data_IF_499408004681
#
_entry.id   IF_499408004681
#
_cell.length_a   1.000
_cell.length_b   1.000
_cell.length_c   1.000
_cell.angle_alpha   90.00
_cell.angle_beta   90.00
_cell.angle_gamma   90.00
#
_symmetry.space_group_name_H-M   'P 1'
#
loop_
_entity.id
_entity.type
_entity.pdbx_description
1 polymer ?
#
# COMPACT_ATOMS: atom_id res chain seq x y z
N UNK A 1 -70.86 -0.46 2.50
CA UNK A 1 -70.27 0.83 1.81
C UNK A 1 -69.03 0.42 2.62
N UNK A 2 -67.98 0.62 1.36
CA UNK A 2 -66.02 0.59 1.92
C UNK A 2 -65.65 1.62 3.06
N UNK A 3 -65.24 1.18 3.49
CA UNK A 3 -63.88 1.99 4.24
C UNK A 3 -63.01 2.23 3.52
N UNK A 4 -62.65 3.39 3.06
CA UNK A 4 -61.32 4.11 2.46
C UNK A 4 -60.31 4.35 3.30
N UNK A 5 -59.29 3.53 3.67
CA UNK A 5 -58.23 3.87 4.10
C UNK A 5 -57.28 4.97 3.20
N UNK A 6 -57.35 5.96 4.13
CA UNK A 6 -56.60 7.12 3.28
C UNK A 6 -54.77 6.78 3.56
N UNK A 7 -54.23 6.22 2.77
CA UNK A 7 -52.60 6.15 2.77
C UNK A 7 -52.35 8.06 3.28
N UNK A 8 -51.22 8.39 3.72
CA UNK A 8 -50.40 9.33 3.96
C UNK A 8 -50.29 10.01 2.67
N UNK A 9 -50.67 11.36 2.37
CA UNK A 9 -49.58 11.75 1.55
C UNK A 9 -48.15 12.03 1.43
N UNK A 10 -47.79 10.84 0.60
CA UNK A 10 -46.43 10.55 -0.19
C UNK A 10 -45.56 11.96 0.05
N UNK A 11 -45.24 12.02 0.47
CA UNK A 11 -43.85 13.79 0.71
C UNK A 11 -43.42 13.74 -0.35
N UNK A 12 -43.37 14.75 -1.03
CA UNK A 12 -42.54 15.28 -2.25
C UNK A 12 -40.92 15.62 -1.79
N UNK A 13 -40.46 14.12 -1.92
CA UNK A 13 -38.58 14.16 -1.80
C UNK A 13 -38.05 15.12 -3.43
N UNK A 14 -37.84 16.26 -2.59
CA UNK A 14 -36.72 17.43 -3.71
C UNK A 14 -36.00 16.05 -4.07
N UNK A 15 -35.61 16.01 -5.40
CA UNK A 15 -35.21 15.34 -6.10
C UNK A 15 -34.16 16.28 -7.38
N UNK A 16 -34.21 17.39 -7.40
CA UNK A 16 -33.33 18.67 -8.12
C UNK A 16 -32.09 18.70 -7.42
N UNK A 17 -30.69 18.01 -8.49
CA UNK A 17 -29.53 18.31 -8.06
C UNK A 17 -28.85 19.52 -7.58
N UNK A 18 -28.30 19.07 -5.87
CA UNK A 18 -27.30 20.12 -5.64
C UNK A 18 -26.14 20.59 -6.10
N UNK A 19 -25.46 21.38 -5.79
CA UNK A 19 -24.25 22.38 -6.67
C UNK A 19 -23.06 21.29 -6.56
N UNK A 20 -23.04 20.53 -5.45
CA UNK A 20 -22.11 19.40 -5.24
C UNK A 20 -22.54 18.14 -5.90
N UNK A 21 -23.43 17.50 -5.99
CA UNK A 21 -23.99 16.91 -6.73
C UNK A 21 -24.00 17.25 -8.07
N UNK A 22 -24.28 17.83 -8.73
CA UNK A 22 -23.50 18.58 -10.01
C UNK A 22 -22.29 18.10 -10.39
N UNK A 23 -20.97 18.87 -9.93
CA UNK A 23 -19.97 19.12 -9.59
C UNK A 23 -19.40 17.25 -10.01
N UNK A 24 -19.72 16.59 -8.85
CA UNK A 24 -19.32 15.18 -8.37
C UNK A 24 -19.99 14.43 -9.67
N UNK A 25 -21.08 14.52 -9.94
CA UNK A 25 -21.67 13.76 -10.69
C UNK A 25 -21.31 13.77 -12.40
N UNK A 26 -20.88 15.34 -12.73
CA UNK A 26 -20.32 15.27 -14.11
C UNK A 26 -18.50 14.51 -13.79
N UNK A 27 -17.97 14.60 -12.78
CA UNK A 27 -16.76 13.82 -12.49
C UNK A 27 -16.95 12.06 -12.78
N UNK A 28 -17.98 11.66 -12.51
CA UNK A 28 -18.50 10.47 -11.86
C UNK A 28 -19.31 9.86 -13.69
N UNK A 29 -19.95 10.78 -14.14
CA UNK A 29 -20.78 10.12 -15.27
C UNK A 29 -19.55 10.13 -16.74
N UNK A 30 -18.57 11.39 -16.69
CA UNK A 30 -17.49 11.52 -17.45
C UNK A 30 -16.23 10.30 -17.49
N UNK A 31 -16.13 10.03 -16.24
CA UNK A 31 -14.78 9.38 -15.84
C UNK A 31 -15.39 7.62 -16.86
N UNK A 32 -16.02 7.25 -16.81
CA UNK A 32 -16.05 5.89 -17.45
C UNK A 32 -15.65 5.66 -18.80
N UNK A 33 -16.00 7.05 -19.45
CA UNK A 33 -15.45 7.18 -21.08
C UNK A 33 -14.17 7.92 -21.62
N UNK A 34 -14.11 8.50 -20.31
CA UNK A 34 -12.79 9.27 -20.41
C UNK A 34 -11.52 8.96 -20.51
N UNK A 35 -10.84 9.55 -21.74
CA UNK A 35 -9.66 9.05 -21.74
C UNK A 35 -8.71 9.64 -20.67
N UNK A 36 -7.40 8.75 -20.28
CA UNK A 36 -6.53 9.20 -19.17
C UNK A 36 -6.29 10.65 -19.32
N UNK A 37 -5.24 11.32 -20.32
CA UNK A 37 -4.81 12.82 -21.08
C UNK A 37 -5.78 13.54 -20.74
N UNK A 38 -7.24 13.62 -20.57
CA UNK A 38 -8.33 14.61 -20.28
C UNK A 38 -8.67 14.25 -18.77
N UNK A 39 -7.89 13.48 -17.35
CA UNK A 39 -8.20 13.95 -16.44
C UNK A 39 -7.60 15.29 -15.43
N UNK A 40 -6.72 15.50 -16.41
CA UNK A 40 -5.46 17.28 -15.57
C UNK A 40 -6.35 18.22 -16.03
N UNK A 41 -6.95 18.08 -17.33
CA UNK A 41 -7.79 19.75 -18.09
C UNK A 41 -9.19 19.38 -17.25
N UNK A 42 -10.13 18.39 -16.43
CA UNK A 42 -10.73 18.26 -15.97
C UNK A 42 -11.17 18.45 -14.53
N UNK A 43 -10.40 17.95 -14.01
CA UNK A 43 -10.14 18.49 -12.27
C UNK A 43 -9.87 19.67 -12.37
N UNK A 44 -8.90 20.40 -13.60
CA UNK A 44 -8.62 21.71 -12.79
C UNK A 44 -9.94 22.27 -13.53
N UNK A 45 -10.44 22.01 -14.37
CA UNK A 45 -12.26 22.63 -14.53
C UNK A 45 -13.10 22.74 -13.42
N UNK A 46 -13.13 21.60 -12.57
CA UNK A 46 -14.27 21.49 -11.75
C UNK A 46 -13.61 21.77 -10.40
N UNK A 47 -12.22 21.98 -10.00
CA UNK A 47 -11.83 23.03 -9.05
C UNK A 47 -12.32 24.20 -9.90
N UNK A 48 -11.94 24.89 -10.56
CA UNK A 48 -12.65 26.27 -11.46
C UNK A 48 -13.43 26.80 -10.77
N UNK A 49 -14.45 26.02 -10.76
CA UNK A 49 -16.00 25.89 -10.89
C UNK A 49 -16.16 26.10 -8.92
N UNK A 50 -15.18 25.71 -8.12
CA UNK A 50 -15.40 25.89 -6.33
C UNK A 50 -14.65 27.13 -6.41
N UNK A 51 -14.09 27.96 -7.38
CA UNK A 51 -13.07 29.19 -7.46
C UNK A 51 -11.47 28.61 -7.10
N UNK A 52 -11.15 27.53 -7.26
CA UNK A 52 -9.83 27.37 -6.79
C UNK A 52 -8.91 27.35 -8.37
N UNK A 53 -8.13 27.44 -8.05
CA UNK A 53 -6.77 27.75 -8.71
C UNK A 53 -5.28 27.17 -8.40
N UNK A 54 -4.11 27.36 -9.67
CA UNK A 54 -3.03 26.71 -8.94
C UNK A 54 -3.12 25.20 -8.89
N UNK A 55 -4.46 24.68 -9.68
CA UNK A 55 -4.45 23.16 -9.12
C UNK A 55 -2.81 21.72 -9.67
N UNK A 56 -2.78 20.83 -8.75
CA UNK A 56 -1.77 20.24 -9.04
C UNK A 56 -1.79 19.04 -8.55
N UNK A 57 -1.74 18.37 -9.23
CA UNK A 57 -2.13 16.43 -8.59
C UNK A 57 0.13 15.96 -8.52
N UNK A 58 -0.20 15.28 -7.30
CA UNK A 58 1.42 15.50 -6.98
C UNK A 58 1.39 13.68 -6.81
N UNK A 59 1.98 12.62 -7.50
CA UNK A 59 1.86 11.49 -7.20
C UNK A 59 3.46 10.90 -6.42
N UNK A 60 3.17 9.97 -5.97
CA UNK A 60 4.43 9.29 -5.00
C UNK A 60 5.11 8.40 -6.01
N UNK A 61 6.58 8.95 -5.94
CA UNK A 61 7.62 8.23 -6.74
C UNK A 61 7.86 6.65 -6.13
N UNK A 62 8.62 5.87 -7.42
CA UNK A 62 8.68 4.52 -6.53
C UNK A 62 9.65 4.08 -5.95
N UNK A 63 10.43 5.14 -4.81
CA UNK A 63 11.02 5.01 -4.23
C UNK A 63 10.46 5.38 -2.92
N UNK A 64 9.47 6.27 -2.79
CA UNK A 64 8.47 6.81 -1.69
C UNK A 64 9.17 8.36 -1.13
N UNK A 65 10.14 8.66 -1.71
CA UNK A 65 11.03 10.00 -1.50
C UNK A 65 10.34 11.14 -2.10
N UNK A 66 9.62 11.26 -2.69
CA UNK A 66 9.30 12.62 -3.27
C UNK A 66 7.83 12.39 -4.02
N UNK A 67 6.78 13.26 -3.73
CA UNK A 67 5.37 13.50 -4.45
C UNK A 67 6.11 14.26 -6.22
N UNK A 68 5.63 13.88 -6.90
CA UNK A 68 6.04 14.06 -8.32
C UNK A 68 4.83 14.93 -9.04
N UNK A 69 4.77 16.10 -9.55
CA UNK A 69 3.67 16.63 -10.17
C UNK A 69 3.47 15.72 -11.66
N UNK A 70 1.99 15.72 -11.56
CA UNK A 70 1.97 15.03 -12.76
C UNK A 70 1.83 16.03 -13.98
N UNK A 71 2.26 15.64 -15.14
CA UNK A 71 2.34 16.52 -16.16
C UNK A 71 0.94 16.84 -16.78
N UNK A 72 -0.10 18.11 -17.13
CA UNK A 72 -1.09 17.66 -17.83
C UNK A 72 -1.70 19.21 -17.96
N UNK A 73 -2.76 19.64 -18.91
CA UNK A 73 -2.90 20.28 -19.14
C UNK A 73 -4.19 21.47 -18.45
N UNK A 74 -3.55 22.64 -18.15
CA UNK A 74 -4.28 23.23 -17.49
C UNK A 74 -4.26 22.64 -15.14
N UNK A 75 -3.51 21.95 -15.31
CA UNK A 75 -2.36 21.86 -14.19
C UNK A 75 -1.15 22.73 -14.13
N UNK A 76 -0.79 23.04 -12.67
CA UNK A 76 0.39 23.82 -12.55
C UNK A 76 1.49 22.59 -11.78
N UNK A 77 2.44 22.65 -12.78
CA UNK A 77 3.36 21.79 -13.10
C UNK A 77 4.59 22.38 -12.02
N UNK A 78 4.76 22.35 -11.06
CA UNK A 78 6.35 22.22 -10.22
C UNK A 78 7.31 21.45 -9.76
N UNK A 79 8.10 21.93 -9.34
CA UNK A 79 9.32 20.64 -8.90
C UNK A 79 8.73 19.79 -8.15
N UNK A 80 8.90 18.20 -7.85
CA UNK A 80 8.80 17.24 -7.10
C UNK A 80 9.03 18.06 -5.36
N UNK A 81 8.50 17.54 -4.76
CA UNK A 81 7.97 17.71 -2.98
C UNK A 81 8.97 16.88 -2.03
N UNK A 82 9.47 16.68 -0.79
CA UNK A 82 10.18 15.49 -0.95
C UNK A 82 8.65 15.41 0.51
N UNK A 83 8.58 14.12 0.54
CA UNK A 83 7.30 13.57 1.25
C UNK A 83 7.91 13.11 2.91
N UNK A 84 8.96 13.78 3.02
CA UNK A 84 9.12 13.41 4.68
C UNK A 84 9.32 15.18 5.00
N UNK A 85 9.33 16.10 4.49
CA UNK A 85 10.02 17.61 4.74
C UNK A 85 9.07 18.38 3.81
N UNK A 86 7.51 17.87 3.59
CA UNK A 86 6.96 19.28 2.71
C UNK A 86 5.51 19.17 3.39
N UNK A 87 4.73 20.19 3.25
CA UNK A 87 3.02 20.24 3.37
C UNK A 87 2.07 19.29 2.52
N UNK A 88 3.12 19.23 1.40
CA UNK A 88 2.07 17.89 0.93
C UNK A 88 2.54 16.56 1.07
N UNK A 89 3.85 16.51 1.95
CA UNK A 89 4.12 14.98 2.55
C UNK A 89 3.77 14.78 3.67
N UNK A 90 2.67 15.79 4.39
CA UNK A 90 2.80 16.02 5.55
C UNK A 90 1.33 15.45 5.47
N UNK A 91 0.52 16.23 4.56
CA UNK A 91 -0.98 15.44 3.83
C UNK A 91 -1.19 13.94 3.24
N UNK A 92 0.29 13.48 2.79
CA UNK A 92 0.27 12.42 2.33
C UNK A 92 0.53 11.50 3.67
N UNK A 93 1.52 11.47 4.30
CA UNK A 93 1.76 10.36 5.50
C UNK A 93 0.84 10.62 6.37
N UNK A 94 -0.12 11.60 6.85
CA UNK A 94 -1.31 11.24 7.50
C UNK A 94 -2.40 11.30 6.92
N UNK A 95 -2.72 11.31 5.79
CA UNK A 95 -4.01 10.56 5.20
C UNK A 95 -4.99 11.92 5.58
N UNK A 96 -4.39 13.23 6.05
CA UNK A 96 -5.76 14.43 6.34
C UNK A 96 -5.39 15.32 5.62
N UNK A 97 -6.10 16.35 4.85
CA UNK A 97 -6.07 17.51 4.82
C UNK A 97 -4.87 18.62 5.20
N UNK A 98 -4.13 19.29 4.71
CA UNK A 98 -3.30 20.37 5.55
C UNK A 98 -3.63 21.76 4.52
N UNK A 99 -4.02 22.53 5.43
CA UNK A 99 -4.35 24.31 5.06
C UNK A 99 -2.58 24.93 5.22
N UNK A 100 -2.43 25.60 4.32
CA UNK A 100 -1.09 26.55 4.53
C UNK A 100 -1.84 27.89 4.17
N UNK A 101 -1.90 28.90 4.95
CA UNK A 101 -2.07 30.56 5.14
C UNK A 101 -1.28 31.02 4.39
N UNK A 102 -1.41 31.60 3.09
CA UNK A 102 -0.35 32.29 1.75
C UNK A 102 -0.92 34.14 1.67
N UNK A 103 -0.40 35.02 1.20
CA UNK A 103 -0.78 36.43 0.76
C UNK A 103 -1.32 36.36 0.09
N UNK A 104 -2.04 35.21 -0.79
CA UNK A 104 -2.97 35.59 -1.77
C UNK A 104 -4.12 34.73 -1.57
N UNK A 105 -4.38 33.77 -0.81
CA UNK A 105 -5.18 32.91 -0.23
C UNK A 105 -4.82 31.34 0.77
N UNK A 106 -5.45 30.36 0.83
CA UNK A 106 -5.34 29.39 1.25
C UNK A 106 -4.76 28.36 0.25
N UNK A 107 -3.75 27.64 0.42
CA UNK A 107 -3.14 26.52 -0.02
C UNK A 107 -3.59 24.93 0.62
N UNK A 108 -4.11 24.62 0.00
CA UNK A 108 -5.04 22.93 0.78
C UNK A 108 -4.00 22.14 -0.37
N UNK A 109 -3.53 21.45 0.59
CA UNK A 109 -3.13 19.49 0.27
C UNK A 109 -4.00 18.69 0.82
N UNK A 110 -5.09 17.73 -0.37
CA UNK A 110 -5.42 16.52 -0.10
C UNK A 110 -5.46 15.62 -0.80
N UNK A 111 -5.08 14.57 0.23
CA UNK A 111 -4.57 13.38 0.37
C UNK A 111 -5.50 12.85 -0.96
N UNK A 112 -4.73 11.78 -2.13
CA UNK A 112 -5.60 10.99 -2.86
C UNK A 112 -5.59 9.57 -2.21
N UNK A 113 -6.93 9.37 -2.01
CA UNK A 113 -6.72 7.90 -1.13
C UNK A 113 -7.83 7.03 -2.40
N UNK A 114 -7.26 5.83 -3.02
CA UNK A 114 -8.00 4.97 -3.56
C UNK A 114 -7.97 3.43 -2.41
N UNK A 115 -9.47 3.98 -1.80
CA UNK A 115 -9.59 3.17 -0.45
C UNK A 115 -8.74 3.27 0.48
N UNK A 116 -8.00 2.62 0.81
CA UNK A 116 -6.45 3.37 1.80
C UNK A 116 -5.82 3.39 1.23
N UNK A 117 -5.02 3.35 0.49
CA UNK A 117 -3.96 3.15 -0.41
C UNK A 117 -3.62 4.57 -0.94
N UNK A 118 -2.88 5.13 -0.50
CA UNK A 118 -2.17 6.71 -0.98
C UNK A 118 -1.47 7.06 -2.19
N UNK A 119 -2.42 7.42 -3.01
CA UNK A 119 -1.67 7.43 -4.48
C UNK A 119 -0.43 9.37 -4.83
N UNK A 120 -1.43 9.99 -3.75
CA UNK A 120 -0.44 11.02 -3.95
C UNK A 120 -1.78 12.24 -3.47
N UNK A 121 -1.30 13.44 -4.02
CA UNK A 121 -1.85 14.16 -3.15
C UNK A 121 -2.06 15.62 -4.26
N UNK A 122 -3.33 15.62 -4.18
CA UNK A 122 -4.08 17.18 -5.08
C UNK A 122 -3.75 18.45 -4.13
N UNK A 123 -3.18 19.04 -5.07
CA UNK A 123 -3.35 20.47 -4.20
C UNK A 123 -3.39 21.74 -5.28
N UNK A 124 -4.65 22.56 -4.29
CA UNK A 124 -4.48 24.04 -4.88
C UNK A 124 -5.07 24.69 -4.07
N UNK A 125 -5.19 26.44 -4.65
CA UNK A 125 -5.74 27.42 -3.71
C UNK A 125 -6.47 27.99 -4.10
N UNK A 126 -7.33 28.59 -3.10
CA UNK A 126 -9.10 28.99 -2.58
C UNK A 126 -8.20 30.59 -2.31
N UNK A 127 -9.57 31.70 -2.48
CA UNK A 127 -9.50 33.20 -1.97
C UNK A 127 -9.85 32.52 0.00
N UNK A 128 -10.58 32.06 0.16
CA UNK A 128 -11.34 31.66 1.77
C UNK A 128 -11.38 30.61 1.51
N UNK A 129 -10.89 29.35 2.50
CA UNK A 129 -12.05 28.10 2.58
C UNK A 129 -12.78 27.65 3.99
N UNK A 130 -14.27 27.56 3.16
CA UNK A 130 -15.02 27.25 4.36
C UNK A 130 -15.26 25.73 4.52
N UNK A 131 -16.31 25.30 5.73
CA UNK A 131 -16.35 23.39 5.82
C UNK A 131 -17.27 23.33 4.64
N UNK A 132 -17.89 24.10 3.95
CA UNK A 132 -18.62 23.89 2.68
C UNK A 132 -17.84 23.09 1.57
N UNK A 133 -16.43 24.06 1.38
CA UNK A 133 -15.30 24.07 0.66
C UNK A 133 -14.18 22.54 0.76
N UNK A 134 -14.05 22.43 2.52
CA UNK A 134 -13.43 21.45 2.65
C UNK A 134 -14.16 19.73 2.75
N UNK A 135 -15.46 19.82 2.26
CA UNK A 135 -16.24 18.73 2.39
C UNK A 135 -16.31 18.41 1.10
N UNK A 136 -16.72 19.66 0.48
CA UNK A 136 -16.65 19.51 -1.32
C UNK A 136 -15.12 18.92 -1.87
N UNK A 137 -14.34 19.20 -1.84
CA UNK A 137 -13.18 19.08 -1.79
C UNK A 137 -12.32 17.56 -1.82
N UNK A 138 -12.55 17.14 -0.34
CA UNK A 138 -12.45 16.23 -0.20
C UNK A 138 -12.83 14.78 -0.74
N UNK A 139 -14.32 14.86 -0.97
CA UNK A 139 -14.84 14.22 -2.18
C UNK A 139 -14.36 14.35 -3.57
N UNK A 140 -14.06 15.36 -4.00
CA UNK A 140 -13.32 15.90 -5.66
C UNK A 140 -12.25 15.14 -5.19
N UNK A 141 -11.05 14.74 -3.97
CA UNK A 141 -9.72 14.29 -3.85
C UNK A 141 -10.27 13.06 -3.96
N UNK A 142 -11.00 12.10 -3.16
CA UNK A 142 -11.15 10.56 -3.48
C UNK A 142 -11.83 10.16 -4.85
N UNK A 143 -12.78 10.83 -5.38
CA UNK A 143 -13.12 10.90 -7.01
C UNK A 143 -12.09 11.18 -8.02
N UNK A 144 -11.05 11.99 -7.50
CA UNK A 144 -10.22 12.29 -8.44
C UNK A 144 -8.38 11.01 -7.97
N UNK A 145 -8.69 10.13 -6.99
CA UNK A 145 -7.69 9.09 -6.65
C UNK A 145 -8.48 7.79 -7.60
N UNK A 146 -9.57 7.80 -7.46
CA UNK A 146 -10.08 6.60 -7.74
C UNK A 146 -9.99 6.60 -9.72
N UNK A 147 -10.78 7.95 -9.77
CA UNK A 147 -10.24 7.93 -11.31
C UNK A 147 -9.05 7.68 -12.04
N UNK A 148 -8.02 8.25 -10.99
CA UNK A 148 -6.31 7.92 -11.63
C UNK A 148 -6.09 6.15 -11.29
N UNK A 149 -6.64 5.52 -10.16
CA UNK A 149 -6.23 4.48 -10.13
C UNK A 149 -7.01 3.47 -11.49
N UNK A 150 -8.12 4.06 -11.64
CA UNK A 150 -9.09 2.92 -12.38
C UNK A 150 -8.34 3.53 -14.05
N UNK A 151 -8.02 4.61 -14.21
CA UNK A 151 -7.45 4.55 -15.58
C UNK A 151 -5.92 4.20 -15.67
N UNK A 152 -5.14 3.70 -14.89
CA UNK A 152 -3.76 4.01 -14.42
C UNK A 152 -3.44 2.78 -15.33
N UNK A 153 -4.27 1.67 -15.84
CA UNK A 153 -4.14 0.62 -16.52
C UNK A 153 -4.37 0.67 -17.85
N UNK A 154 -4.48 2.00 -18.28
CA UNK A 154 -4.84 2.02 -19.74
C UNK A 154 -3.83 3.11 -20.43
N UNK A 155 -2.78 3.60 -19.47
CA UNK A 155 -1.87 4.61 -20.09
C UNK A 155 -0.63 4.80 -19.30
N UNK A 156 0.59 4.74 -19.42
CA UNK A 156 2.10 4.63 -19.12
C UNK A 156 2.24 6.05 -18.79
N UNK A 157 1.61 6.95 -18.84
CA UNK A 157 1.64 8.43 -18.21
C UNK A 157 1.76 8.71 -17.11
N UNK A 158 1.07 7.53 -15.98
CA UNK A 158 1.21 8.14 -14.27
C UNK A 158 2.53 7.41 -13.86
N UNK A 159 2.48 5.85 -14.93
CA UNK A 159 3.71 5.21 -14.45
C UNK A 159 5.30 5.95 -14.92
N UNK A 160 5.08 7.04 -16.19
CA UNK A 160 6.40 7.76 -16.35
C UNK A 160 6.36 8.55 -15.58
N UNK A 161 5.68 9.22 -14.91
CA UNK A 161 5.65 10.62 -14.60
C UNK A 161 6.02 10.13 -12.94
N UNK A 162 5.88 8.89 -12.23
CA UNK A 162 6.07 8.56 -10.88
C UNK A 162 8.16 7.97 -11.00
N UNK A 163 8.62 7.82 -12.29
CA UNK A 163 9.57 7.60 -12.25
C UNK A 163 10.74 8.57 -12.28
N UNK A 164 11.76 8.51 -11.46
CA UNK A 164 12.58 9.55 -11.06
C UNK A 164 14.07 8.91 -11.49
N UNK A 165 13.95 7.51 -11.41
CA UNK A 165 15.58 6.86 -12.15
C UNK A 165 15.14 6.03 -13.36
N UNK A 166 16.03 5.16 -14.39
CA UNK A 166 16.21 4.34 -14.61
C UNK A 166 15.33 2.96 -14.06
N UNK A 167 14.10 2.52 -14.23
CA UNK A 167 14.00 1.01 -13.51
C UNK A 167 14.37 0.03 -14.69
N UNK A 168 15.13 -1.15 -13.76
CA UNK A 168 15.53 -2.66 -14.15
C UNK A 168 14.05 -2.85 -14.96
N UNK A 169 14.47 -4.04 -16.27
CA UNK A 169 13.21 -5.07 -16.67
C UNK A 169 12.80 -5.87 -15.09
N UNK A 170 13.86 -6.28 -14.30
CA UNK A 170 13.24 -7.51 -12.84
C UNK A 170 12.03 -6.18 -12.35
N UNK A 171 12.81 -5.03 -12.20
CA UNK A 171 11.82 -4.28 -11.50
C UNK A 171 10.42 -3.94 -11.76
N UNK A 172 10.02 -3.72 -13.13
CA UNK A 172 8.73 -3.84 -14.04
C UNK A 172 8.11 -4.86 -13.46
N UNK A 173 8.84 -5.80 -13.36
CA UNK A 173 8.12 -7.18 -13.53
C UNK A 173 7.61 -7.36 -12.30
N UNK A 174 8.42 -6.84 -11.03
CA UNK A 174 8.51 -6.50 -9.64
C UNK A 174 6.93 -5.89 -9.39
N UNK A 175 7.15 -4.44 -10.00
CA UNK A 175 6.24 -3.30 -9.67
C UNK A 175 4.32 -4.17 -10.32
N UNK A 176 4.69 -4.69 -11.42
CA UNK A 176 3.78 -5.24 -12.06
C UNK A 176 3.05 -6.59 -10.86
N UNK A 177 3.59 -7.17 -10.63
CA UNK A 177 3.03 -8.27 -9.42
C UNK A 177 2.50 -7.78 -8.09
N UNK A 178 3.32 -6.51 -7.42
CA UNK A 178 2.51 -6.44 -6.52
C UNK A 178 1.21 -5.88 -6.01
N UNK A 179 0.67 -6.47 -4.64
CA UNK A 179 -0.63 -5.64 -4.67
C UNK A 179 -0.60 -3.97 -4.36
N UNK A 180 -1.61 -3.07 -3.91
CA UNK A 180 -1.59 -1.82 -3.39
C UNK A 180 -0.54 -2.00 -1.83
N UNK A 181 0.16 -1.07 -2.21
CA UNK A 181 1.39 -0.93 -1.21
C UNK A 181 0.71 -0.61 0.41
N UNK A 182 -0.23 -0.54 0.70
CA UNK A 182 -0.90 -0.24 2.28
C UNK A 182 -2.96 -0.49 1.52
N UNK A 183 -2.90 -1.30 2.85
CA UNK A 183 -4.73 -1.57 3.01
C UNK A 183 -4.89 -1.04 4.55
N UNK A 184 -5.76 -0.35 4.86
CA UNK A 184 -6.34 0.40 6.54
C UNK A 184 -7.87 0.09 6.15
N UNK A 185 -8.00 -1.03 7.34
CA UNK A 185 -9.57 -1.40 7.41
C UNK A 185 -9.85 -1.06 9.22
N UNK A 186 -10.70 -0.54 9.89
CA UNK A 186 -11.01 -0.53 10.63
C UNK A 186 -10.26 -1.76 11.78
N UNK A 187 -10.80 -3.11 11.17
CA UNK A 187 -9.49 -4.13 12.41
C UNK A 187 -7.93 -4.63 11.26
N UNK A 188 -7.82 -4.63 10.90
CA UNK A 188 -6.38 -4.21 10.11
C UNK A 188 -5.53 -3.41 9.20
N UNK A 189 -4.43 -3.29 9.59
CA UNK A 189 -3.45 -2.15 8.89
C UNK A 189 -2.54 -3.14 8.03
N UNK A 190 -2.36 -3.08 6.92
CA UNK A 190 -1.23 -2.99 6.43
C UNK A 190 -0.24 -2.47 5.74
N UNK A 191 1.08 -2.26 5.45
CA UNK A 191 2.07 -2.04 4.43
C UNK A 191 3.33 -2.37 3.97
N UNK A 192 3.49 -2.45 3.07
CA UNK A 192 4.61 -2.95 2.43
C UNK A 192 5.99 -1.62 1.48
N UNK A 193 7.21 -2.26 1.26
CA UNK A 193 8.22 -1.60 0.70
C UNK A 193 8.79 -2.10 0.15
N UNK A 194 9.96 -2.12 -1.19
CA UNK A 194 10.54 -2.99 -1.88
C UNK A 194 11.72 -1.89 -2.20
N UNK A 195 12.95 -2.13 -1.59
CA UNK A 195 14.53 -1.43 -2.19
C UNK A 195 15.12 -2.22 -2.84
N UNK A 196 15.73 -1.84 -3.40
CA UNK A 196 15.86 -0.86 -4.22
C UNK A 196 14.91 -0.48 -5.21
N UNK A 197 13.99 0.35 -4.86
CA UNK A 197 12.71 0.04 -5.79
C UNK A 197 12.82 0.36 -7.41
N UNK A 198 13.99 0.54 -7.66
CA UNK A 198 14.25 0.55 -9.13
C UNK A 198 14.57 -0.43 -9.93
N UNK A 199 15.11 -0.95 -8.86
CA UNK A 199 16.42 -2.36 -9.28
C UNK A 199 15.91 -3.52 -8.83
N UNK A 200 14.90 -3.52 -7.60
CA UNK A 200 14.55 -4.72 -7.05
C UNK A 200 14.21 -6.15 -8.47
N UNK A 201 14.65 -7.05 -8.14
CA UNK A 201 14.67 -8.76 -8.63
C UNK A 201 13.83 -9.13 -8.05
N UNK A 202 14.06 -10.15 -7.14
CA UNK A 202 14.07 -11.35 -6.59
C UNK A 202 12.73 -11.36 -5.64
N UNK A 203 12.65 -9.93 -4.39
CA UNK A 203 12.25 -9.74 -3.10
C UNK A 203 10.05 -9.22 -3.74
N UNK A 204 9.02 -10.00 -3.57
CA UNK A 204 7.83 -9.60 -3.98
C UNK A 204 7.35 -10.24 -2.40
N UNK A 205 5.72 -9.24 -1.93
CA UNK A 205 5.10 -9.68 -1.37
C UNK A 205 3.57 -9.77 -2.00
N UNK A 206 2.71 -10.44 -1.39
CA UNK A 206 1.10 -10.51 -1.58
C UNK A 206 0.20 -10.43 -0.23
N UNK A 207 -0.76 -9.77 -0.23
CA UNK A 207 -1.94 -10.19 0.54
C UNK A 207 -3.27 -9.86 0.18
N UNK A 208 -4.37 -10.59 0.50
CA UNK A 208 -5.51 -10.08 0.73
C UNK A 208 -6.32 -10.53 1.62
N UNK A 209 -7.30 -9.62 1.71
CA UNK A 209 -8.26 -9.94 3.01
C UNK A 209 -9.38 -10.95 2.40
N UNK A 210 -9.68 -11.52 2.51
CA UNK A 210 -11.40 -12.70 2.05
C UNK A 210 -12.33 -13.00 3.42
N UNK A 211 -13.24 -11.93 3.45
CA UNK A 211 -14.40 -11.97 4.20
C UNK A 211 -13.39 -11.53 5.94
N UNK A 212 -13.32 -12.25 6.82
CA UNK A 212 -12.29 -12.14 7.83
C UNK A 212 -10.67 -12.65 8.37
N UNK A 213 -10.74 -13.53 6.73
CA UNK A 213 -9.11 -14.17 6.48
C UNK A 213 -7.90 -12.97 6.34
N UNK A 214 -7.34 -12.34 6.89
CA UNK A 214 -6.13 -11.71 5.50
C UNK A 214 -5.11 -12.85 5.61
N UNK A 215 -4.66 -13.18 4.51
CA UNK A 215 -3.65 -13.81 4.05
C UNK A 215 -2.62 -12.62 3.60
N UNK A 216 -1.19 -13.25 3.89
CA UNK A 216 -0.16 -12.35 3.62
C UNK A 216 1.22 -13.64 2.86
N UNK A 217 1.57 -13.18 2.48
CA UNK A 217 3.35 -13.80 1.68
C UNK A 217 4.17 -12.65 1.56
N UNK A 218 5.32 -12.45 2.19
CA UNK A 218 6.76 -12.43 1.72
C UNK A 218 7.47 -13.47 1.18
N UNK A 219 7.77 -12.85 0.09
CA UNK A 219 8.98 -13.96 -0.58
C UNK A 219 10.16 -13.89 -1.33
N UNK A 220 11.15 -14.03 -1.27
CA UNK A 220 12.89 -13.68 -1.80
C UNK A 220 12.85 -14.93 -2.39
N UNK A 221 13.29 -14.69 -4.04
CA UNK A 221 13.88 -15.72 -4.83
C UNK A 221 15.06 -15.81 -5.05
N UNK A 222 15.83 -16.82 -4.94
CA UNK A 222 16.98 -17.11 -5.44
C UNK A 222 17.26 -16.09 -6.52
N UNK A 223 18.90 -16.04 -6.10
CA UNK A 223 19.67 -15.22 -8.35
C UNK A 223 19.59 -13.59 -7.96
N UNK A 224 19.44 -13.25 -9.23
CA UNK A 224 19.12 -12.17 -9.30
C UNK A 224 18.68 -11.58 -10.44
N UNK A 225 17.91 -10.68 -11.18
CA UNK A 225 17.85 -9.91 -11.89
C UNK A 225 16.63 -10.76 -12.50
N UNK A 226 16.72 -11.01 -14.30
CA UNK A 226 15.23 -11.45 -14.36
C UNK A 226 14.63 -12.97 -14.03
N UNK A 227 15.82 -14.02 -13.72
CA UNK A 227 15.80 -15.31 -13.52
C UNK A 227 15.04 -14.64 -11.89
N UNK A 228 15.45 -14.40 -10.80
CA UNK A 228 14.70 -14.38 -9.84
C UNK A 228 13.35 -13.33 -10.05
N UNK A 229 12.76 -12.44 -10.89
CA UNK A 229 12.13 -11.65 -10.90
C UNK A 229 10.75 -12.70 -11.90
N UNK A 230 11.39 -13.54 -12.42
CA UNK A 230 11.17 -14.57 -13.10
C UNK A 230 10.27 -15.92 -12.13
N UNK A 231 10.73 -16.30 -11.20
CA UNK A 231 10.78 -17.24 -10.46
C UNK A 231 9.95 -17.51 -9.25
N UNK A 232 9.92 -15.57 -8.92
CA UNK A 232 8.52 -14.79 -7.65
C UNK A 232 7.23 -14.62 -8.50
N UNK A 233 7.62 -14.17 -9.58
CA UNK A 233 6.48 -14.11 -10.48
C UNK A 233 5.34 -15.34 -10.17
N UNK A 234 6.55 -16.71 -10.82
CA UNK A 234 5.82 -17.70 -10.54
C UNK A 234 4.91 -18.22 -8.71
N UNK A 235 5.98 -17.89 -7.83
CA UNK A 235 5.72 -18.31 -6.27
C UNK A 235 4.78 -17.30 -5.53
N UNK A 236 4.64 -16.23 -6.52
CA UNK A 236 3.37 -15.41 -6.49
C UNK A 236 1.82 -15.69 -6.60
N UNK A 237 2.05 -16.57 -8.85
CA UNK A 237 1.14 -16.75 -9.23
C UNK A 237 0.39 -18.06 -8.58
N UNK A 238 1.59 -18.96 -7.84
CA UNK A 238 1.30 -19.80 -7.17
C UNK A 238 0.91 -19.74 -6.03
N UNK A 239 1.01 -19.33 -5.30
CA UNK A 239 0.52 -18.29 -3.75
C UNK A 239 -1.05 -18.14 -3.74
N UNK A 240 -0.96 -17.29 -5.46
CA UNK A 240 -2.47 -16.34 -5.41
C UNK A 240 -3.67 -17.47 -6.04
N UNK A 241 -3.08 -18.43 -6.78
CA UNK A 241 -3.85 -19.45 -7.22
C UNK A 241 -4.40 -20.54 -6.11
N UNK A 242 -3.10 -20.92 -5.16
CA UNK A 242 -3.78 -22.19 -4.06
C UNK A 242 -4.30 -21.20 -3.12
N UNK A 243 -4.16 -19.58 -2.74
CA UNK A 243 -5.24 -19.14 -1.78
C UNK A 243 -6.70 -19.00 -2.48
N UNK A 244 -6.75 -18.95 -3.52
CA UNK A 244 -7.90 -18.82 -4.23
C UNK A 244 -8.85 -20.18 -4.60
N UNK A 245 -8.23 -21.24 -4.17
CA UNK A 245 -8.88 -22.34 -4.01
C UNK A 245 -9.02 -22.58 -2.72
N UNK A 246 -8.81 -21.99 -1.35
CA UNK A 246 -9.55 -21.69 -0.25
C UNK A 246 -8.65 -22.85 0.66
N UNK A 247 -6.89 -23.51 -0.30
CA UNK A 247 -7.16 -24.75 0.35
C UNK A 247 -6.03 -24.06 1.87
N UNK A 248 -5.81 -24.85 2.78
CA UNK A 248 -4.55 -24.64 4.02
C UNK A 248 -3.28 -24.06 3.50
N UNK A 249 -2.85 -23.70 4.66
CA UNK A 249 -1.25 -23.15 4.65
C UNK A 249 0.15 -24.42 4.06
N UNK A 250 -0.34 -25.23 4.71
CA UNK A 250 0.34 -26.43 4.40
C UNK A 250 0.64 -26.75 2.87
N UNK A 251 -0.95 -26.77 2.48
CA UNK A 251 -1.42 -27.13 0.86
C UNK A 251 -1.06 -25.73 -0.03
N UNK A 252 -0.87 -24.96 0.50
CA UNK A 252 -0.51 -23.89 -0.18
C UNK A 252 1.55 -23.74 -0.41
N UNK A 253 2.08 -24.01 0.74
CA UNK A 253 3.28 -24.62 0.58
C UNK A 253 3.71 -25.39 -0.55
N UNK A 254 2.78 -26.66 0.14
CA UNK A 254 3.00 -27.68 -0.95
C UNK A 254 2.91 -27.47 -2.64
N UNK A 255 1.96 -27.31 -2.85
CA UNK A 255 1.58 -26.46 -3.97
C UNK A 255 2.88 -25.26 -5.10
N UNK A 256 2.97 -24.21 -3.68
CA UNK A 256 4.09 -23.65 -4.38
C UNK A 256 5.26 -24.43 -4.70
N UNK A 257 5.34 -25.30 -3.86
CA UNK A 257 6.91 -25.79 -4.11
C UNK A 257 6.84 -26.82 -5.18
N UNK A 258 5.84 -27.24 -5.87
CA UNK A 258 5.63 -28.38 -6.58
C UNK A 258 5.71 -27.82 -7.98
N UNK A 259 5.07 -26.62 -7.92
CA UNK A 259 5.06 -25.07 -9.04
C UNK A 259 6.67 -24.30 -9.33
N UNK A 260 7.08 -23.95 -8.15
CA UNK A 260 8.81 -24.36 -8.38
C UNK A 260 9.18 -25.53 -9.23
N UNK A 261 9.40 -26.51 -8.26
CA UNK A 261 10.65 -26.94 -8.63
C UNK A 261 10.06 -27.55 -10.35
N UNK A 262 8.95 -27.88 -10.76
CA UNK A 262 8.59 -27.80 -11.86
C UNK A 262 8.77 -27.14 -13.03
N UNK A 263 8.82 -26.13 -12.64
CA UNK A 263 9.47 -24.79 -13.37
C UNK A 263 10.86 -24.52 -13.64
N UNK A 264 11.67 -24.77 -12.46
CA UNK A 264 12.96 -24.38 -12.90
C UNK A 264 13.74 -25.60 -12.28
N UNK A 265 13.26 -26.60 -11.88
CA UNK A 265 14.11 -27.67 -11.46
C UNK A 265 14.57 -27.66 -10.39
N UNK A 266 15.02 -28.62 -9.60
CA UNK A 266 15.79 -28.99 -8.39
C UNK A 266 16.51 -28.07 -7.29
N UNK A 267 17.52 -27.27 -8.00
CA UNK A 267 18.20 -26.41 -7.51
C UNK A 267 17.78 -25.25 -7.21
N UNK A 268 16.70 -24.46 -7.83
CA UNK A 268 16.04 -23.40 -7.45
C UNK A 268 15.64 -23.68 -6.50
N UNK A 269 14.97 -22.59 -5.83
CA UNK A 269 14.06 -22.56 -4.20
C UNK A 269 13.74 -20.68 -4.07
N UNK A 270 12.75 -20.76 -3.76
CA UNK A 270 12.38 -19.51 -3.17
C UNK A 270 12.17 -19.45 -1.41
N UNK A 271 12.65 -18.72 -0.68
CA UNK A 271 12.35 -18.19 0.84
C UNK A 271 11.08 -17.46 0.98
N UNK A 272 10.07 -18.42 1.49
CA UNK A 272 9.01 -17.17 1.86
C UNK A 272 8.16 -17.47 3.30
N UNK A 273 7.34 -16.42 3.66
CA UNK A 273 7.19 -16.45 5.09
C UNK A 273 5.46 -16.24 4.47
N UNK A 274 4.88 -16.97 5.12
CA UNK A 274 3.17 -17.10 4.58
C UNK A 274 2.36 -17.28 5.94
N UNK A 275 1.79 -16.13 5.87
CA UNK A 275 0.27 -16.14 7.04
C UNK A 275 -0.99 -15.82 6.93
N UNK A 276 -2.17 -16.61 7.92
CA UNK A 276 -3.32 -16.08 7.91
C UNK A 276 -3.38 -15.76 8.94
N UNK A 277 -4.15 -14.14 9.04
CA UNK A 277 -4.31 -13.77 10.13
C UNK A 277 -6.43 -13.76 10.29
N UNK A 278 -6.86 -14.24 11.27
CA UNK A 278 -8.51 -13.85 11.56
C UNK A 278 -8.86 -12.83 12.05
N UNK A 279 -9.13 -11.99 11.49
CA UNK A 279 -9.00 -10.48 12.00
C UNK A 279 -9.82 -10.12 12.96
N UNK A 280 -11.03 -10.89 13.03
CA UNK A 280 -11.68 -11.16 13.88
C UNK A 280 -11.71 -11.89 15.39
N UNK A 281 -10.70 -12.61 15.51
CA UNK A 281 -10.43 -13.10 16.78
C UNK A 281 -8.53 -12.45 17.10
N UNK A 282 -8.13 -12.38 15.82
CA UNK A 282 -6.83 -12.15 16.46
C UNK A 282 -6.00 -13.35 16.16
N UNK A 283 -6.35 -14.74 15.70
CA UNK A 283 -5.39 -15.96 15.98
C UNK A 283 -4.82 -15.80 14.17
N UNK A 284 -3.41 -15.68 14.67
CA UNK A 284 -2.28 -15.75 13.54
C UNK A 284 -2.06 -17.42 13.65
N UNK A 285 -1.59 -17.77 12.31
CA UNK A 285 -1.09 -19.26 11.72
C UNK A 285 0.01 -18.84 10.51
N UNK A 286 0.95 -19.12 10.47
CA UNK A 286 2.25 -19.17 9.51
C UNK A 286 2.71 -20.12 9.50
N UNK A 287 3.69 -20.25 8.50
CA UNK A 287 5.00 -20.98 7.83
C UNK A 287 6.34 -20.13 7.68
N UNK A 288 6.82 -20.65 8.08
CA UNK A 288 8.23 -19.82 7.54
C UNK A 288 9.04 -21.05 6.39
N UNK A 289 9.08 -20.81 5.53
CA UNK A 289 9.61 -21.74 4.30
C UNK A 289 11.24 -21.24 4.47
N UNK A 290 12.09 -21.17 5.14
CA UNK A 290 13.33 -20.55 4.92
C UNK A 290 13.58 -19.29 4.81
N UNK A 291 13.03 -18.36 5.32
CA UNK A 291 12.87 -16.93 5.59
C UNK A 291 13.30 -16.49 6.48
N UNK A 292 13.59 -15.23 6.90
CA UNK A 292 13.77 -14.55 8.24
C UNK A 292 12.57 -14.51 8.96
N UNK A 293 12.77 -14.72 10.07
CA UNK A 293 11.61 -14.69 11.30
C UNK A 293 11.00 -13.46 11.30
N UNK A 294 9.67 -13.26 11.58
CA UNK A 294 9.06 -12.05 11.49
C UNK A 294 9.12 -11.75 13.38
N UNK A 295 9.39 -10.23 13.04
CA UNK A 295 9.25 -9.97 14.83
C UNK A 295 7.79 -9.33 15.43
N UNK A 296 7.37 -10.15 16.59
CA UNK A 296 6.27 -9.13 16.89
C UNK A 296 6.67 -8.25 17.89
N UNK A 297 5.85 -6.76 17.51
CA UNK A 297 5.97 -5.89 17.77
C UNK A 297 4.75 -5.84 19.03
N UNK A 298 5.08 -5.18 19.98
CA UNK A 298 3.84 -4.96 20.90
C UNK A 298 4.31 -3.53 21.78
N UNK A 299 3.30 -3.08 21.84
CA UNK A 299 3.15 -1.35 22.66
C UNK A 299 4.48 -1.01 21.94
N UNK A 300 4.70 -0.60 20.74
CA UNK A 300 5.84 -0.34 19.96
C UNK A 300 7.25 -0.69 19.90
N UNK A 301 7.53 -1.65 21.20
CA UNK A 301 8.80 -2.38 21.41
C UNK A 301 8.71 -4.11 20.54
N UNK A 302 10.16 -4.45 20.10
CA UNK A 302 9.70 -5.62 19.49
C UNK A 302 10.21 -7.14 20.71
N UNK A 303 9.08 -7.54 20.83
CA UNK A 303 9.19 -8.72 21.60
C UNK A 303 9.59 -9.64 22.02
N UNK A 304 9.32 -10.29 20.48
CA UNK A 304 9.89 -12.09 20.08
C UNK A 304 9.95 -12.03 18.84
N UNK A 305 10.86 -12.69 17.65
CA UNK A 305 10.72 -13.51 16.73
C UNK A 305 9.56 -14.28 16.75
N UNK A 306 8.84 -14.18 15.58
CA UNK A 306 7.75 -15.72 15.52
C UNK A 306 8.64 -16.59 15.01
N UNK A 307 9.29 -17.27 15.77
CA UNK A 307 9.86 -18.54 15.54
C UNK A 307 8.63 -19.83 14.75
N UNK A 308 9.58 -20.95 13.87
CA UNK A 308 8.77 -21.82 13.88
C UNK A 308 9.24 -22.99 13.37
N UNK A 309 8.50 -24.66 13.48
CA UNK A 309 9.58 -25.86 12.89
C UNK A 309 10.02 -25.07 11.69
N UNK A 310 11.51 -26.21 11.50
CA UNK A 310 12.40 -25.67 10.37
C UNK A 310 11.30 -26.30 9.17
N UNK A 311 10.93 -25.75 8.24
CA UNK A 311 10.75 -26.29 6.48
C UNK A 311 11.69 -25.64 5.36
N UNK A 312 11.74 -26.68 4.75
CA UNK A 312 12.47 -26.25 3.31
C UNK A 312 12.18 -24.72 2.69
N UNK A 313 13.07 -24.29 2.15
CA UNK A 313 12.58 -23.57 1.37
C UNK A 313 11.93 -23.88 0.00
N UNK A 314 11.07 -23.12 -0.63
CA UNK A 314 9.96 -23.36 -1.69
C UNK A 314 10.51 -24.25 -2.99
N UNK A 315 10.66 -25.22 -3.51
CA UNK A 315 10.92 -26.15 -4.69
C UNK A 315 12.31 -26.51 -4.00
N UNK A 316 12.71 -26.98 -2.78
CA UNK A 316 13.27 -27.94 -2.66
C UNK A 316 12.43 -29.45 -2.66
N UNK A 317 11.12 -29.57 -2.20
CA UNK A 317 10.33 -30.81 -2.05
C UNK A 317 10.40 -30.86 -0.67
N UNK A 318 10.06 -32.09 -0.15
CA UNK A 318 10.06 -32.38 1.64
C UNK A 318 8.71 -32.74 2.15
N UNK A 319 8.30 -33.14 3.75
CA UNK A 319 7.82 -33.44 4.38
C UNK A 319 6.51 -31.66 4.36
N UNK A 320 5.49 -32.08 4.94
CA UNK A 320 4.36 -30.77 4.63
C UNK A 320 4.64 -29.84 5.87
N UNK A 321 4.81 -28.73 5.77
CA UNK A 321 5.23 -27.87 6.90
C UNK A 321 3.93 -28.10 8.09
N UNK A 322 4.64 -27.84 9.44
CA UNK A 322 4.06 -27.61 10.55
C UNK A 322 3.30 -26.45 10.65
N UNK A 323 2.31 -26.16 10.78
CA UNK A 323 1.56 -24.96 10.95
C UNK A 323 1.74 -24.04 12.31
N UNK A 324 2.15 -22.97 12.42
CA UNK A 324 2.71 -22.33 14.03
C UNK A 324 1.46 -21.30 13.89
N UNK A 325 0.73 -20.93 15.27
CA UNK A 325 0.05 -20.36 16.11
C UNK A 325 0.25 -19.64 16.89
N UNK A 326 -0.41 -18.33 16.98
CA UNK A 326 -0.32 -17.55 18.14
C UNK A 326 -1.35 -16.31 18.08
N UNK A 327 -2.29 -16.83 19.30
CA UNK A 327 -3.34 -15.17 19.57
C UNK A 327 -2.72 -14.05 19.67
N UNK A 328 -2.78 -12.98 18.57
CA UNK A 328 -2.32 -11.51 18.50
C UNK A 328 -2.98 -10.66 20.23
N UNK A 329 -2.62 -9.67 20.67
CA UNK A 329 -3.40 -8.90 21.13
C UNK A 329 -3.71 -7.77 20.49
N UNK A 330 -4.84 -6.89 20.64
CA UNK A 330 -5.13 -5.48 19.76
C UNK A 330 -3.68 -4.76 20.17
N UNK A 331 -3.42 -3.88 18.66
CA UNK A 331 -2.38 -3.13 18.78
C UNK A 331 -1.23 -4.24 18.61
N UNK A 332 -0.89 -4.95 18.55
CA UNK A 332 -0.07 -5.82 18.07
C UNK A 332 0.52 -5.95 16.83
N UNK A 333 2.00 -5.70 16.46
CA UNK A 333 1.77 -5.85 15.03
C UNK A 333 3.54 -6.67 14.27
N UNK A 334 3.00 -7.34 13.64
CA UNK A 334 4.11 -8.28 12.72
C UNK A 334 4.78 -8.06 11.93
N UNK A 335 6.07 -7.65 11.61
CA UNK A 335 6.98 -7.47 10.67
C UNK A 335 8.00 -8.46 9.67
N UNK A 336 7.50 -8.30 8.62
CA UNK A 336 8.27 -9.78 7.77
C UNK A 336 8.79 -8.42 6.81
N UNK A 337 10.24 -9.19 7.16
CA UNK A 337 11.31 -8.67 5.97
C UNK A 337 12.39 -9.49 5.44
N UNK A 338 13.37 -9.62 4.58
CA UNK A 338 14.35 -10.63 3.83
C UNK A 338 15.39 -9.82 3.84
N UNK A 339 16.35 -11.23 4.02
CA UNK A 339 17.37 -10.76 4.26
C UNK A 339 18.62 -9.80 3.42
N UNK A 340 18.50 -9.02 2.67
CA UNK A 340 18.98 -7.91 2.22
C UNK A 340 18.68 -6.78 3.39
N UNK A 341 18.15 -6.99 4.54
CA UNK A 341 17.79 -6.26 5.30
C UNK A 341 18.94 -6.12 6.64
N UNK A 342 19.71 -7.26 6.40
CA UNK A 342 20.32 -7.55 7.61
C UNK A 342 21.83 -7.96 6.96
N UNK A 343 22.01 -8.55 5.95
CA UNK A 343 23.06 -8.91 5.49
C UNK A 343 23.86 -7.63 4.65
N UNK A 344 23.62 -7.14 4.97
CA UNK A 344 24.12 -5.89 4.05
C UNK A 344 25.10 -4.98 4.81
N UNK A 345 26.69 -4.74 4.40
CA UNK A 345 26.90 -3.67 5.61
C UNK A 345 28.35 -2.89 4.44
N UNK A 346 28.43 -2.15 5.13
CA UNK A 346 29.72 -0.98 4.49
C UNK A 346 30.85 -1.78 4.05
N UNK A 347 31.62 -1.58 3.39
CA UNK A 347 33.17 -2.54 3.57
C UNK A 347 33.80 -2.09 4.09
N UNK A 348 33.98 -3.13 4.96
CA UNK A 348 34.60 -3.00 6.32
C UNK A 348 34.55 -3.00 7.86
N UNK A 349 32.77 -2.76 7.86
CA UNK A 349 32.12 -2.85 8.93
C UNK A 349 31.43 -4.34 9.22
N UNK A 350 31.06 -4.32 10.85
CA UNK A 350 30.38 -5.72 11.39
C UNK A 350 28.79 -5.65 10.55
N UNK A 351 28.07 -6.88 10.37
CA UNK A 351 26.74 -6.92 9.85
C UNK A 351 25.87 -5.82 10.77
N UNK A 352 25.30 -5.28 10.22
CA UNK A 352 24.18 -4.73 10.69
C UNK A 352 23.15 -5.52 11.36
N UNK A 353 22.54 -7.03 11.01
CA UNK A 353 22.45 -7.50 12.23
C UNK A 353 20.88 -7.24 12.65
N UNK A 354 19.99 -8.23 13.24
CA UNK A 354 19.16 -8.25 14.18
C UNK A 354 19.05 -7.11 14.70
N UNK A 355 19.89 -7.12 15.87
CA UNK A 355 19.78 -6.13 17.10
C UNK A 355 19.83 -4.40 16.41
N UNK A 356 20.29 -4.14 15.49
CA UNK A 356 20.28 -2.72 14.86
C UNK A 356 19.17 -2.78 14.44
N UNK A 357 18.00 -3.27 13.56
CA UNK A 357 16.76 -3.74 13.08
C UNK A 357 16.07 -3.54 14.13
N UNK A 358 16.37 -4.17 15.30
CA UNK A 358 15.36 -4.13 16.74
C UNK A 358 15.12 -2.55 17.46
N UNK A 359 17.13 -2.40 17.31
CA UNK A 359 16.89 -0.76 17.74
C UNK A 359 16.26 0.58 17.18
N UNK A 360 16.07 0.52 15.40
CA UNK A 360 15.57 1.31 14.59
C UNK A 360 13.76 1.34 14.87
N UNK A 361 13.43 0.19 14.52
CA UNK A 361 12.06 -0.58 15.22
C UNK A 361 11.03 0.17 16.13
N UNK A 362 12.26 0.18 17.28
CA UNK A 362 11.62 0.67 18.70
C UNK A 362 11.61 1.81 18.70
N UNK A 363 12.65 2.65 18.20
CA UNK A 363 12.90 3.87 17.78
C UNK A 363 11.91 4.84 16.99
N UNK A 364 11.35 4.38 15.91
CA UNK A 364 10.88 5.11 14.56
C UNK A 364 9.04 4.46 15.41
N UNK A 365 8.82 3.17 15.66
CA UNK A 365 7.43 2.86 16.10
C UNK A 365 6.77 4.03 17.33
N UNK A 366 7.85 4.34 18.25
CA UNK A 366 7.38 5.91 18.97
C UNK A 366 6.72 7.01 18.30
N UNK A 367 7.71 7.05 16.95
CA UNK A 367 7.70 8.62 16.35
C UNK A 367 6.24 8.38 15.61
N UNK A 368 5.84 7.63 14.60
CA UNK A 368 4.73 7.41 14.05
C UNK A 368 4.35 6.31 14.41
N UNK A 369 2.56 6.81 14.18
CA UNK A 369 1.68 5.93 14.39
C UNK A 369 1.01 4.90 13.60
N UNK A 370 0.87 5.48 12.02
CA UNK A 370 0.51 4.63 11.16
C UNK A 370 1.21 3.43 10.33
N UNK A 371 1.50 2.61 9.81
CA UNK A 371 2.13 1.38 9.97
C UNK A 371 2.34 1.39 8.23
N UNK A 372 2.24 2.49 7.13
CA UNK A 372 2.66 2.98 6.16
C UNK A 372 3.62 3.94 6.25
N UNK A 373 3.83 4.60 7.20
CA UNK A 373 4.62 5.64 7.80
C UNK A 373 5.90 5.04 8.85
N UNK A 374 5.79 4.09 9.16
CA UNK A 374 6.32 3.43 9.98
C UNK A 374 7.12 2.84 8.93
N UNK A 375 7.00 1.80 8.17
CA UNK A 375 7.59 0.97 7.03
C UNK A 375 8.56 2.03 6.20
N UNK A 376 7.96 2.99 6.04
CA UNK A 376 8.58 4.00 4.80
C UNK A 376 9.93 4.53 5.95
N UNK A 377 9.68 4.97 6.97
CA UNK A 377 10.64 5.75 7.84
C UNK A 377 11.63 4.81 8.22
N UNK A 378 11.39 3.14 8.53
CA UNK A 378 12.19 2.43 8.51
C UNK A 378 13.15 2.00 7.10
N UNK A 379 12.52 1.97 6.48
CA UNK A 379 13.17 2.04 5.23
C UNK A 379 14.27 2.77 4.77
N UNK A 380 14.21 3.82 4.83
CA UNK A 380 14.95 5.05 4.98
C UNK A 380 16.05 5.04 5.78
N UNK A 381 15.19 5.26 6.99
CA UNK A 381 16.48 5.27 7.85
C UNK A 381 17.69 4.23 7.71
N UNK A 382 17.42 2.89 7.53
CA UNK A 382 18.02 1.93 7.30
C UNK A 382 19.14 1.96 6.07
N UNK A 383 18.09 2.47 4.65
CA UNK A 383 19.17 3.05 3.57
C UNK A 383 20.04 4.29 3.79
N UNK A 384 19.50 5.04 4.90
CA UNK A 384 20.42 6.32 5.08
C UNK A 384 21.67 5.64 6.15
N UNK A 385 21.64 5.12 7.08
CA UNK A 385 22.46 4.25 8.07
C UNK A 385 23.95 3.23 7.07
N UNK A 386 23.17 2.73 6.05
CA UNK A 386 24.26 1.81 5.09
C UNK A 386 24.71 2.98 4.36
N UNK A 387 24.78 4.05 4.22
CA UNK A 387 25.49 5.25 2.89
C UNK A 387 24.86 5.69 1.63
N UNK A 388 23.52 4.88 2.16
CA UNK A 388 22.47 5.31 0.86
C UNK A 388 22.08 4.83 -0.76
N UNK A 389 23.10 3.23 -0.29
CA UNK A 389 23.07 2.35 -1.34
C UNK A 389 22.97 1.01 -1.00
N UNK A 390 22.17 0.00 -1.58
CA UNK A 390 21.97 -1.27 -1.40
C UNK A 390 22.43 -2.24 -2.52
N UNK A 391 23.33 -3.13 -2.49
CA UNK A 391 23.68 -4.18 -3.51
C UNK A 391 22.86 -5.57 -3.82
N UNK A 392 21.62 -5.99 -2.63
CA UNK A 392 21.05 -6.74 -2.40
C UNK A 392 19.46 -6.00 -2.52
N UNK A 393 18.55 -6.62 -2.25
CA UNK A 393 16.85 -6.56 -2.67
C UNK A 393 16.22 -6.85 -0.79
N UNK A 394 15.70 -5.75 -0.67
CA UNK A 394 15.62 -5.41 1.00
C UNK A 394 13.82 -5.13 0.80
N UNK A 395 13.12 -6.08 1.25
CA UNK A 395 11.80 -5.88 1.91
C UNK A 395 11.10 -5.82 2.98
N UNK A 396 10.34 -4.91 3.42
CA UNK A 396 9.60 -4.79 4.51
C UNK A 396 8.30 -4.70 4.41
N UNK A 397 7.54 -5.87 5.09
CA UNK A 397 5.94 -5.56 5.15
C UNK A 397 5.41 -5.83 6.69
N UNK A 398 4.51 -4.59 7.14
CA UNK A 398 4.51 -4.62 8.58
C UNK A 398 3.03 -4.57 8.74
N UNK A 399 2.13 -5.51 9.25
CA UNK A 399 0.59 -5.67 9.37
C UNK A 399 0.51 -5.09 11.41
N UNK A 400 -0.63 -4.98 11.33
CA UNK A 400 -1.30 -4.39 12.80
C UNK A 400 -2.64 -4.85 12.62
N UNK A 401 -2.73 -5.65 13.92
CA UNK A 401 -3.95 -6.15 14.19
C UNK A 401 -5.02 -4.74 15.18
N UNK A 402 -5.84 -4.76 14.82
CA UNK A 402 -7.09 -3.36 15.31
C UNK A 402 -8.22 -4.00 16.35
N UNK A 403 -8.47 -5.23 15.49
CA UNK A 403 -9.43 -5.80 16.23
C UNK A 403 -10.59 -5.26 16.15
N UNK A 404 -11.88 -5.36 16.56
CA UNK A 404 -13.26 -4.70 16.63
C UNK A 404 -14.56 -5.38 15.56
N UNK A 405 -15.40 -4.63 15.66
CA UNK A 405 -16.45 -4.62 14.32
C UNK A 405 -16.36 -3.93 13.18
N UNK A 406 -16.69 -4.32 12.26
CA UNK A 406 -16.76 -3.02 11.02
C UNK A 406 -18.32 -2.79 10.27
N UNK A 407 -19.01 -3.72 11.38
CA UNK A 407 -20.35 -3.99 10.43
C UNK A 407 -21.41 -2.82 9.95
N UNK A 408 -20.64 -1.29 11.01
CA UNK A 408 -21.18 0.16 11.08
C UNK A 408 -20.87 0.75 9.91
N UNK A 409 -20.17 0.48 9.04
CA UNK A 409 -19.83 1.02 7.67
C UNK A 409 -20.89 0.50 7.03
N UNK A 410 -21.44 -0.65 6.58
CA UNK A 410 -22.66 -0.81 6.09
C UNK A 410 -24.10 -0.85 6.31
N UNK A 411 -24.20 -0.34 7.48
CA UNK A 411 -25.57 0.40 8.02
C UNK A 411 -25.74 1.78 7.87
N UNK A 412 -26.43 2.14 7.33
CA UNK A 412 -26.98 3.41 6.92
C UNK A 412 -28.05 4.01 7.87
N UNK A 413 -27.51 4.36 8.72
CA UNK A 413 -28.38 4.51 10.30
C UNK A 413 -28.41 6.09 10.16
#
# INVERSE_FOLDING_TARGET
>A
MADSERWPDKAMVDRSEGFGERLLGVLLDRAHEMPPQLIAPLVAEEVARVGGRDVSILLQDYGQRVLVPLPGRRLTVGEPEPIGDSDAGTAFLSATPVEVSQADGVRMYLPLLDGSDQVGVMALTLDTADDDDRRLLRRLAGLVADTLVTKHSYTDRFFQARRREPMSLAAEIQWSLLPPLAMSVPQVEVAGILEPAYKVAGDSFDYALNDDILHLAVIDAMGHGLNAATMATVAIGAYRHARRADIGLAEIYAFMDQAIAGQFGPEHFVTAQMMRLDIATGHLQWVNAGHPAPLLIRNHEVVQPLESPTTLPVGFGGEQPRISEQTLQRGDRVLCFTDGLIEEHVAGEEQFGEEQLVHWINRIEHAEKRVRAVVRALSHALMEERGGTTSDDATLFLMEWRGGAADHLASLD
#
